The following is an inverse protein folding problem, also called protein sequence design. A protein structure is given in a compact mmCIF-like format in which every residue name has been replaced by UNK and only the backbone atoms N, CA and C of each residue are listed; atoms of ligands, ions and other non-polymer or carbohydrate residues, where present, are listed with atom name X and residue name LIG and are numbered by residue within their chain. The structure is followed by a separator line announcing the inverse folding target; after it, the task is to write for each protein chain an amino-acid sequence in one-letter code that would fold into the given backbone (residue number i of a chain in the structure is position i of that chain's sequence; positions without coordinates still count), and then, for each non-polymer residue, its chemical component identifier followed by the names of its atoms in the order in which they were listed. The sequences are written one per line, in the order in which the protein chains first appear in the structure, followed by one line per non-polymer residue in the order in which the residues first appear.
data_IF_427168575359
#
_entry.id   IF_427168575359
#
_cell.length_a   1.000
_cell.length_b   1.000
_cell.length_c   1.000
_cell.angle_alpha   90.00
_cell.angle_beta   90.00
_cell.angle_gamma   90.00
#
_symmetry.space_group_name_H-M   'P 1'
#
loop_
_entity.id
_entity.type
_entity.pdbx_description
1 polymer ?
#
# COMPACT_ATOMS: atom_id res chain seq x y z
N UNK A 1 -26.68 72.47 -73.31
CA UNK A 1 -25.65 72.86 -71.88
C UNK A 1 -24.23 73.18 -73.20
N UNK A 2 -23.62 74.36 -73.09
CA UNK A 2 -22.78 74.42 -74.04
C UNK A 2 -21.20 73.58 -72.99
N UNK A 3 -20.37 72.72 -74.41
CA UNK A 3 -19.61 72.11 -74.25
C UNK A 3 -18.71 72.55 -73.09
N UNK A 4 -18.21 73.31 -72.75
CA UNK A 4 -17.72 74.43 -72.06
C UNK A 4 -18.34 74.25 -70.77
N UNK A 5 -19.81 73.96 -70.14
CA UNK A 5 -20.23 74.27 -69.38
C UNK A 5 -20.12 72.99 -68.84
N UNK A 6 -20.06 71.52 -69.40
CA UNK A 6 -20.59 70.32 -69.23
C UNK A 6 -18.77 69.80 -69.35
N UNK A 7 -17.50 69.98 -69.81
CA UNK A 7 -16.43 70.29 -68.95
C UNK A 7 -16.03 70.36 -67.54
N UNK A 8 -16.44 72.19 -67.58
CA UNK A 8 -15.78 72.24 -66.39
C UNK A 8 -17.00 71.11 -64.74
N UNK A 9 -18.33 71.12 -65.27
CA UNK A 9 -18.74 70.31 -64.48
C UNK A 9 -18.17 68.97 -63.58
N UNK A 10 -17.81 68.55 -64.74
CA UNK A 10 -16.94 67.13 -65.09
C UNK A 10 -15.56 67.11 -64.47
N UNK A 11 -14.75 68.44 -63.89
CA UNK A 11 -13.89 68.58 -63.59
C UNK A 11 -14.48 69.04 -61.95
N UNK A 12 -15.20 69.73 -61.86
CA UNK A 12 -15.75 70.01 -60.43
C UNK A 12 -16.02 69.09 -59.27
N UNK A 13 -16.57 67.75 -60.47
CA UNK A 13 -17.15 66.84 -59.71
C UNK A 13 -16.02 65.74 -59.59
N UNK A 14 -14.71 65.28 -60.18
CA UNK A 14 -14.10 64.95 -59.95
C UNK A 14 -12.77 65.14 -58.91
N UNK A 15 -12.78 66.78 -58.85
CA UNK A 15 -12.72 67.29 -57.92
C UNK A 15 -13.22 67.03 -56.30
N UNK A 16 -14.36 67.20 -56.10
CA UNK A 16 -15.27 66.52 -54.99
C UNK A 16 -14.65 65.47 -54.79
N UNK A 17 -14.97 64.28 -55.87
CA UNK A 17 -14.60 62.94 -54.97
C UNK A 17 -13.29 62.81 -54.99
N UNK A 18 -12.19 63.64 -55.53
CA UNK A 18 -10.96 62.95 -55.26
C UNK A 18 -10.85 63.82 -53.81
N UNK A 19 -11.52 64.77 -53.23
CA UNK A 19 -11.54 65.64 -52.26
C UNK A 19 -12.09 64.33 -50.71
N UNK A 20 -13.19 64.26 -51.09
CA UNK A 20 -13.90 62.99 -50.61
C UNK A 20 -13.32 61.96 -50.40
N UNK A 21 -12.87 61.17 -51.37
CA UNK A 21 -11.93 59.68 -51.01
C UNK A 21 -10.34 60.16 -50.15
N UNK A 22 -9.79 61.20 -50.42
CA UNK A 22 -8.75 61.60 -50.22
C UNK A 22 -8.96 62.16 -48.25
N UNK A 23 -10.36 62.33 -47.97
CA UNK A 23 -10.40 63.21 -46.74
C UNK A 23 -10.98 61.89 -45.78
N UNK A 24 -11.24 60.53 -46.13
CA UNK A 24 -11.32 59.66 -45.51
C UNK A 24 -10.17 58.56 -45.25
N UNK A 25 -9.48 58.55 -44.37
CA UNK A 25 -8.57 57.69 -43.94
C UNK A 25 -9.07 56.60 -42.48
N UNK A 26 -8.77 55.16 -43.63
CA UNK A 26 -8.99 54.29 -42.29
C UNK A 26 -7.93 53.97 -40.95
N UNK A 27 -8.18 54.26 -39.84
CA UNK A 27 -7.22 53.95 -38.72
C UNK A 27 -7.33 52.44 -38.52
N UNK A 28 -6.89 51.52 -38.54
CA UNK A 28 -6.64 50.00 -38.29
C UNK A 28 -6.91 50.40 -36.43
N UNK A 29 -7.45 48.91 -36.13
CA UNK A 29 -7.78 48.24 -34.62
C UNK A 29 -6.31 48.76 -34.04
N UNK A 30 -5.99 49.19 -32.93
CA UNK A 30 -5.11 48.71 -32.13
C UNK A 30 -3.84 50.16 -32.65
N UNK A 31 -4.13 50.93 -33.75
CA UNK A 31 -3.02 52.02 -34.13
C UNK A 31 -3.59 53.53 -34.04
N UNK A 32 -2.69 54.30 -33.15
CA UNK A 32 -2.94 55.41 -33.18
C UNK A 32 -2.40 56.40 -34.23
N UNK A 33 -3.15 57.59 -35.12
CA UNK A 33 -2.91 58.41 -36.13
C UNK A 33 -2.51 59.24 -35.38
N UNK A 34 -1.57 60.25 -35.57
CA UNK A 34 -0.78 61.58 -34.77
C UNK A 34 -1.29 62.74 -35.93
N UNK A 35 -2.17 63.38 -36.01
CA UNK A 35 -2.34 64.11 -36.82
C UNK A 35 -2.06 65.96 -36.66
N UNK A 36 -1.05 66.60 -37.25
CA UNK A 36 -0.61 68.07 -37.37
C UNK A 36 -1.62 68.70 -38.34
N UNK A 37 -2.01 69.89 -37.98
CA UNK A 37 -2.97 70.92 -38.86
C UNK A 37 -1.61 72.29 -38.94
N UNK A 38 -0.71 72.55 -40.69
CA UNK A 38 0.21 73.54 -40.57
C UNK A 38 1.30 73.60 -39.03
N UNK A 39 1.75 72.21 -39.02
CA UNK A 39 2.77 71.60 -38.28
C UNK A 39 2.34 72.10 -36.57
N UNK A 40 1.11 72.15 -36.03
CA UNK A 40 0.76 71.90 -34.67
C UNK A 40 -0.32 70.79 -34.65
N UNK A 41 -0.49 70.22 -33.34
CA UNK A 41 -1.07 69.38 -32.71
C UNK A 41 -2.07 69.30 -33.05
N UNK A 42 -2.95 68.64 -33.55
CA UNK A 42 -4.74 68.93 -33.83
C UNK A 42 -5.39 67.86 -33.11
N UNK A 43 -5.45 66.55 -33.02
CA UNK A 43 -5.50 65.42 -32.43
C UNK A 43 -4.56 64.22 -32.91
N UNK A 44 -5.35 63.14 -31.69
CA UNK A 44 -5.03 61.23 -32.11
C UNK A 44 -6.22 60.85 -32.85
N UNK A 45 -6.22 60.33 -33.44
CA UNK A 45 -7.03 59.00 -34.12
C UNK A 45 -6.69 57.54 -33.80
N UNK A 46 -7.57 57.27 -32.88
CA UNK A 46 -7.28 55.58 -32.41
C UNK A 46 -8.91 54.72 -33.54
N UNK A 47 -8.43 53.70 -33.49
CA UNK A 47 -9.28 53.13 -34.62
C UNK A 47 -10.15 53.36 -35.07
N UNK A 48 -10.64 53.24 -36.22
CA UNK A 48 -11.76 53.56 -36.85
C UNK A 48 -11.50 54.49 -38.47
N UNK A 49 -13.11 55.40 -38.82
CA UNK A 49 -12.95 56.24 -40.10
C UNK A 49 -12.54 57.09 -39.73
N UNK A 50 -11.43 58.02 -39.80
CA UNK A 50 -11.03 59.51 -39.28
C UNK A 50 -11.15 59.77 -40.37
N UNK A 51 -11.86 61.57 -40.74
CA UNK A 51 -11.85 62.40 -41.63
C UNK A 51 -10.74 63.32 -41.60
N UNK A 52 -10.00 63.60 -42.40
CA UNK A 52 -9.04 64.59 -42.76
C UNK A 52 -9.53 65.64 -43.67
N UNK A 53 -9.23 66.22 -43.24
CA UNK A 53 -8.88 67.38 -44.64
C UNK A 53 -7.72 67.57 -45.48
N UNK A 54 -7.60 67.05 -46.59
CA UNK A 54 -6.66 67.04 -47.32
C UNK A 54 -5.99 68.33 -47.58
N UNK A 55 -4.70 68.05 -47.75
CA UNK A 55 -3.41 69.28 -47.77
C UNK A 55 -3.20 70.26 -46.62
N UNK A 56 -3.99 70.16 -45.31
CA UNK A 56 -4.06 71.06 -44.69
C UNK A 56 -3.85 70.30 -43.49
N UNK A 57 -4.34 69.15 -43.34
CA UNK A 57 -4.24 67.56 -42.35
C UNK A 57 -3.03 66.95 -42.79
N UNK A 58 -1.95 66.74 -41.91
CA UNK A 58 -1.14 65.58 -42.24
C UNK A 58 -1.30 64.57 -41.11
N UNK A 59 -1.14 63.36 -41.22
CA UNK A 59 -0.21 62.49 -40.84
C UNK A 59 1.47 62.44 -40.15
N UNK A 60 1.52 62.59 -38.48
CA UNK A 60 2.92 62.78 -38.71
C UNK A 60 3.55 61.45 -38.69
N UNK A 61 2.83 60.54 -37.67
CA UNK A 61 3.50 59.34 -37.38
C UNK A 61 2.44 58.59 -36.72
N UNK A 62 2.36 57.48 -36.87
CA UNK A 62 1.86 56.08 -36.79
C UNK A 62 2.25 54.92 -35.49
N UNK A 63 1.29 55.16 -34.40
CA UNK A 63 1.84 54.67 -33.49
C UNK A 63 1.45 53.11 -33.55
N UNK A 64 1.88 51.75 -32.77
CA UNK A 64 1.11 50.92 -32.92
C UNK A 64 1.07 50.76 -31.08
N UNK A 65 -0.20 50.56 -30.35
CA UNK A 65 -0.84 50.74 -29.52
C UNK A 65 -0.75 48.86 -29.07
N UNK A 66 -0.34 48.09 -29.61
CA UNK A 66 -0.47 46.73 -28.98
C UNK A 66 1.30 46.51 -28.30
N UNK A 67 0.61 45.57 -27.49
CA UNK A 67 2.22 45.17 -26.53
C UNK A 67 2.85 44.49 -27.38
N UNK A 68 4.67 45.71 -26.94
CA UNK A 68 5.91 45.01 -27.89
C UNK A 68 6.67 44.39 -27.22
N UNK A 69 7.86 43.57 -27.33
CA UNK A 69 8.32 43.21 -26.71
C UNK A 69 10.24 43.51 -27.63
N UNK A 70 10.56 44.21 -26.71
CA UNK A 70 11.81 44.62 -27.36
C UNK A 70 13.38 44.04 -26.12
N UNK A 71 13.65 43.77 -27.04
CA UNK A 71 15.37 42.84 -26.27
C UNK A 71 16.25 43.92 -26.17
N UNK A 72 17.33 44.00 -25.41
CA UNK A 72 18.15 45.04 -25.18
C UNK A 72 19.42 44.35 -24.98
N UNK A 73 20.54 44.27 -25.92
CA UNK A 73 21.99 43.91 -25.42
C UNK A 73 22.09 43.94 -24.21
N UNK A 74 23.28 42.27 -24.16
CA UNK A 74 24.06 42.52 -22.85
C UNK A 74 24.91 44.04 -22.10
N UNK A 75 24.61 44.76 -21.25
CA UNK A 75 25.43 45.30 -20.92
C UNK A 75 25.90 44.99 -19.17
N UNK A 76 27.50 45.49 -19.09
CA UNK A 76 28.28 44.96 -18.01
C UNK A 76 28.07 45.58 -17.20
N UNK A 77 27.11 45.43 -15.91
CA UNK A 77 27.24 45.67 -14.78
C UNK A 77 28.59 44.96 -13.72
N UNK A 78 28.49 45.66 -12.54
CA UNK A 78 29.72 45.21 -11.15
C UNK A 78 28.72 45.06 -10.14
N UNK A 79 28.97 44.04 -9.61
CA UNK A 79 27.90 43.91 -8.17
C UNK A 79 28.71 44.18 -7.01
N UNK A 80 27.85 43.81 -5.62
CA UNK A 80 28.38 44.27 -4.76
C UNK A 80 29.96 43.74 -4.18
N UNK A 81 29.87 42.63 -4.74
CA UNK A 81 31.20 41.97 -4.58
C UNK A 81 32.62 42.27 -5.53
N UNK A 82 32.17 43.40 -6.67
CA UNK A 82 33.30 44.02 -7.57
C UNK A 82 33.51 42.80 -8.80
N UNK A 83 32.23 41.98 -8.97
CA UNK A 83 32.37 41.21 -10.56
C UNK A 83 31.92 41.79 -11.40
N UNK A 84 32.09 41.90 -12.68
CA UNK A 84 31.40 42.51 -13.66
C UNK A 84 30.30 41.39 -14.45
N UNK A 85 29.46 41.33 -14.40
CA UNK A 85 28.26 40.48 -14.56
C UNK A 85 27.70 40.71 -16.13
N UNK A 86 27.67 40.13 -17.21
CA UNK A 86 27.06 40.47 -18.31
C UNK A 86 24.99 40.35 -18.17
N UNK A 87 24.13 41.88 -18.24
CA UNK A 87 22.71 40.94 -18.31
C UNK A 87 21.99 41.17 -18.90
N UNK A 88 21.45 40.54 -19.94
CA UNK A 88 20.32 40.59 -20.87
C UNK A 88 19.20 41.00 -20.06
N UNK A 89 17.94 42.16 -20.61
CA UNK A 89 16.66 42.02 -20.76
C UNK A 89 15.88 42.12 -21.52
N UNK A 90 14.85 41.82 -21.35
CA UNK A 90 13.61 42.00 -22.39
C UNK A 90 12.80 42.70 -21.55
N UNK A 91 11.94 44.02 -22.20
CA UNK A 91 10.86 44.43 -22.02
C UNK A 91 9.95 44.56 -22.83
N UNK A 92 8.41 44.23 -21.75
CA UNK A 92 7.57 44.20 -22.56
C UNK A 92 6.59 45.62 -22.10
N UNK A 93 6.14 46.48 -22.75
CA UNK A 93 5.38 47.55 -23.00
C UNK A 93 3.98 47.94 -23.87
N UNK A 94 3.51 49.05 -23.93
CA UNK A 94 2.79 49.07 -24.47
C UNK A 94 2.76 51.05 -24.66
N UNK A 95 2.09 51.46 -25.70
CA UNK A 95 1.89 52.72 -25.36
C UNK A 95 0.19 53.24 -25.65
N UNK A 96 0.12 53.96 -24.37
CA UNK A 96 -1.19 53.77 -23.86
C UNK A 96 -1.74 55.49 -24.28
N UNK A 97 -0.26 56.13 -24.32
CA UNK A 97 -0.89 57.62 -24.49
C UNK A 97 0.19 57.76 -26.52
N UNK A 98 -0.27 58.17 -27.36
CA UNK A 98 0.40 57.86 -28.73
C UNK A 98 1.17 59.54 -28.79
N UNK A 99 0.09 60.57 -28.15
CA UNK A 99 0.51 61.92 -28.11
C UNK A 99 1.78 61.99 -27.45
N UNK A 100 1.75 61.67 -25.98
CA UNK A 100 2.64 62.08 -25.14
C UNK A 100 4.25 61.00 -25.88
N UNK A 101 4.15 60.09 -26.46
CA UNK A 101 4.89 59.10 -27.60
C UNK A 101 5.67 59.72 -28.13
N UNK A 102 5.05 60.82 -28.87
CA UNK A 102 5.18 61.25 -30.35
C UNK A 102 6.10 62.81 -29.70
N UNK A 103 5.71 63.36 -28.72
CA UNK A 103 5.89 64.70 -28.72
C UNK A 103 7.02 65.18 -27.21
N UNK A 104 6.93 63.98 -26.69
CA UNK A 104 7.63 64.10 -25.03
C UNK A 104 9.27 63.09 -25.26
N UNK A 105 8.74 62.57 -26.05
CA UNK A 105 10.51 61.79 -26.19
C UNK A 105 11.12 61.93 -27.53
N UNK A 106 11.87 62.11 -28.57
CA UNK A 106 12.36 61.63 -29.51
C UNK A 106 12.71 60.07 -30.41
N UNK A 107 12.99 59.05 -29.29
CA UNK A 107 12.83 58.11 -29.52
C UNK A 107 12.96 57.25 -28.19
N UNK A 108 11.83 56.47 -27.44
CA UNK A 108 11.18 55.88 -27.02
C UNK A 108 11.92 55.03 -26.47
N UNK A 109 12.41 53.99 -26.90
CA UNK A 109 12.67 52.72 -27.10
C UNK A 109 14.13 53.06 -26.79
N UNK A 110 15.07 54.07 -26.89
CA UNK A 110 16.29 54.10 -26.58
C UNK A 110 16.33 54.84 -24.95
N UNK A 111 15.25 55.98 -25.06
CA UNK A 111 14.83 56.16 -23.57
C UNK A 111 15.02 55.09 -22.14
N UNK A 112 14.05 53.95 -23.08
CA UNK A 112 13.37 52.59 -21.80
C UNK A 112 15.03 51.94 -21.60
N UNK A 113 15.71 51.84 -22.57
CA UNK A 113 16.91 51.25 -22.83
C UNK A 113 17.82 52.09 -21.61
N UNK A 114 17.80 52.93 -21.67
CA UNK A 114 18.83 54.02 -21.01
C UNK A 114 18.42 53.89 -19.66
N UNK A 115 16.85 54.14 -19.74
CA UNK A 115 16.53 53.56 -17.26
C UNK A 115 16.75 52.32 -17.70
N UNK A 116 16.29 51.14 -18.36
CA UNK A 116 16.31 49.82 -17.72
C UNK A 116 18.32 49.49 -17.69
N UNK A 117 19.09 50.44 -18.34
CA UNK A 117 20.58 50.30 -17.98
C UNK A 117 20.89 50.90 -16.90
N UNK A 118 20.73 52.24 -16.49
CA UNK A 118 20.54 52.73 -15.01
C UNK A 118 19.80 52.07 -13.85
N UNK A 119 18.57 51.51 -14.10
CA UNK A 119 18.55 50.86 -12.82
C UNK A 119 18.60 49.56 -12.60
N UNK A 120 19.77 48.41 -13.95
CA UNK A 120 20.06 47.34 -13.53
C UNK A 120 21.32 48.01 -12.50
N UNK A 121 22.48 49.07 -13.34
CA UNK A 121 23.51 49.26 -12.68
C UNK A 121 23.04 49.78 -11.06
N UNK A 122 22.11 50.30 -10.48
CA UNK A 122 21.79 50.24 -8.89
C UNK A 122 21.29 49.08 -8.12
N UNK A 123 20.41 48.48 -8.60
CA UNK A 123 20.00 47.35 -8.19
C UNK A 123 21.15 46.37 -8.28
N UNK A 124 21.91 45.92 -9.17
CA UNK A 124 22.38 44.88 -9.16
C UNK A 124 23.71 45.34 -8.57
N UNK A 125 24.25 46.91 -8.58
CA UNK A 125 25.57 47.27 -7.78
C UNK A 125 25.06 46.63 -6.18
N UNK A 126 24.00 46.75 -5.81
CA UNK A 126 23.98 46.23 -4.23
C UNK A 126 23.70 45.14 -3.97
N UNK A 127 23.62 43.83 -5.28
CA UNK A 127 23.37 42.79 -4.83
C UNK A 127 24.67 42.08 -5.19
N UNK A 128 25.32 40.75 -4.17
CA UNK A 128 25.88 39.97 -4.64
C UNK A 128 25.67 39.11 -5.45
N UNK A 129 26.75 38.24 -6.35
CA UNK A 129 26.76 37.89 -7.35
C UNK A 129 25.94 36.35 -7.31
N UNK A 130 25.56 35.61 -6.44
CA UNK A 130 24.70 35.17 -5.70
C UNK A 130 23.47 35.45 -6.07
N UNK A 131 23.17 36.43 -5.26
CA UNK A 131 22.00 37.05 -5.06
C UNK A 131 21.08 37.61 -6.25
N UNK A 132 22.24 37.88 -7.03
CA UNK A 132 22.19 38.16 -8.39
C UNK A 132 21.23 36.80 -9.60
N UNK A 133 22.03 36.05 -9.36
CA UNK A 133 21.48 34.92 -9.58
C UNK A 133 20.32 33.62 -9.78
N UNK A 134 20.42 34.13 -7.60
CA UNK A 134 18.99 33.30 -7.31
C UNK A 134 18.23 33.71 -7.31
N UNK A 135 17.51 35.32 -7.36
CA UNK A 135 16.66 36.53 -6.89
C UNK A 135 16.41 37.39 -8.23
N UNK A 136 16.17 36.59 -9.19
CA UNK A 136 15.65 37.15 -10.44
C UNK A 136 14.13 38.15 -10.05
N UNK A 137 13.13 37.87 -9.76
CA UNK A 137 11.81 37.93 -9.26
C UNK A 137 12.24 39.17 -8.93
N UNK A 138 13.01 39.56 -7.74
CA UNK A 138 13.20 40.68 -7.11
C UNK A 138 13.71 42.13 -8.07
N UNK A 139 14.77 41.49 -8.94
CA UNK A 139 15.14 42.42 -9.84
C UNK A 139 13.87 42.57 -11.15
N UNK A 140 13.57 41.88 -11.62
CA UNK A 140 12.19 42.39 -12.61
C UNK A 140 11.27 43.21 -11.90
N UNK A 141 10.90 43.01 -10.33
CA UNK A 141 9.66 43.33 -9.64
C UNK A 141 10.67 45.39 -9.62
N UNK A 142 11.39 45.23 -9.15
CA UNK A 142 12.36 46.23 -9.09
C UNK A 142 12.21 47.22 -10.43
N UNK A 143 12.76 46.49 -11.24
CA UNK A 143 12.76 47.24 -12.34
C UNK A 143 11.48 47.71 -13.28
N UNK A 144 10.77 46.99 -12.81
CA UNK A 144 9.30 46.81 -13.76
C UNK A 144 8.70 48.61 -13.39
N UNK A 145 8.40 48.74 -11.76
CA UNK A 145 8.36 49.29 -11.30
C UNK A 145 9.17 51.27 -11.27
N UNK A 146 10.12 51.11 -11.62
CA UNK A 146 10.95 51.85 -11.78
C UNK A 146 10.89 52.46 -12.90
N UNK A 147 10.87 51.36 -14.34
CA UNK A 147 10.57 51.73 -15.43
C UNK A 147 9.28 52.37 -16.11
N UNK A 148 8.44 51.46 -15.66
CA UNK A 148 6.63 51.89 -15.67
C UNK A 148 6.56 53.62 -14.80
N UNK A 149 7.10 53.79 -13.60
CA UNK A 149 7.26 55.66 -13.36
C UNK A 149 8.17 56.26 -14.14
N UNK A 150 9.03 55.81 -14.41
CA UNK A 150 9.79 57.18 -15.15
C UNK A 150 9.29 57.20 -17.08
N UNK A 151 9.04 55.96 -17.67
CA UNK A 151 8.25 56.03 -18.63
C UNK A 151 6.68 56.45 -18.69
N UNK A 152 6.09 56.62 -17.93
CA UNK A 152 4.87 57.24 -17.85
C UNK A 152 4.44 58.57 -18.30
N UNK A 153 5.48 59.70 -17.85
CA UNK A 153 6.05 60.85 -18.85
C UNK A 153 5.60 60.53 -20.33
N UNK A 154 6.25 59.64 -20.99
CA UNK A 154 6.16 59.53 -22.59
C UNK A 154 5.22 59.01 -22.65
N UNK A 155 3.72 58.70 -22.05
CA UNK A 155 2.75 57.89 -22.53
C UNK A 155 2.83 56.00 -22.59
N UNK A 156 4.15 56.02 -21.81
CA UNK A 156 4.29 54.19 -22.25
C UNK A 156 4.13 53.77 -20.64
N UNK A 157 3.13 52.36 -21.20
CA UNK A 157 3.21 51.73 -19.43
C UNK A 157 4.09 50.07 -19.80
N UNK A 158 4.71 49.66 -19.25
CA UNK A 158 5.60 48.80 -18.29
C UNK A 158 5.06 47.42 -17.93
N UNK A 159 4.71 47.00 -19.18
CA UNK A 159 3.68 45.49 -17.99
C UNK A 159 4.40 44.90 -17.45
N UNK A 160 5.80 44.27 -17.79
CA UNK A 160 6.31 42.99 -17.46
C UNK A 160 8.42 43.34 -18.16
N UNK A 161 8.95 42.67 -17.41
CA UNK A 161 10.16 43.20 -17.35
C UNK A 161 10.72 41.95 -16.91
N UNK A 162 11.67 41.19 -17.76
CA UNK A 162 12.48 39.53 -17.59
C UNK A 162 13.82 40.30 -17.63
N UNK A 163 14.61 39.56 -17.27
CA UNK A 163 15.90 39.13 -17.44
C UNK A 163 16.14 37.40 -18.16
N UNK A 164 16.45 37.62 -19.44
CA UNK A 164 17.11 36.72 -19.95
C UNK A 164 18.12 36.27 -19.47
N UNK A 165 19.16 36.59 -19.43
CA UNK A 165 20.31 35.85 -19.20
C UNK A 165 20.98 36.08 -18.03
N UNK A 166 22.01 36.21 -17.35
CA UNK A 166 22.55 36.76 -16.50
C UNK A 166 24.43 35.79 -16.81
N UNK A 167 25.62 36.44 -17.10
CA UNK A 167 26.72 35.84 -17.41
C UNK A 167 28.07 36.35 -16.66
N UNK A 168 28.19 35.78 -15.96
CA UNK A 168 29.49 36.02 -14.95
C UNK A 168 30.80 35.34 -15.45
N UNK A 169 31.74 36.50 -15.15
CA UNK A 169 33.01 35.92 -15.98
C UNK A 169 33.43 34.83 -15.65
N UNK A 170 33.71 33.85 -16.94
CA UNK A 170 34.74 32.73 -17.33
C UNK A 170 35.14 31.69 -16.25
N UNK A 171 36.22 32.76 -15.29
CA UNK A 171 36.65 32.40 -14.39
C UNK A 171 36.17 32.24 -12.97
N UNK A 172 35.29 32.37 -12.54
CA UNK A 172 34.14 32.52 -11.66
C UNK A 172 32.95 32.01 -11.94
N UNK A 173 32.46 31.00 -13.34
CA UNK A 173 31.77 30.60 -13.62
C UNK A 173 32.29 29.03 -13.35
N UNK A 174 33.66 28.60 -13.98
CA UNK A 174 34.25 27.42 -13.56
C UNK A 174 34.44 27.11 -12.47
N UNK A 175 34.37 27.90 -11.29
CA UNK A 175 34.96 27.79 -10.17
C UNK A 175 33.51 27.66 -9.05
N UNK A 176 32.45 27.92 -9.69
CA UNK A 176 31.35 28.08 -9.13
C UNK A 176 30.94 26.43 -9.27
N UNK A 177 31.25 26.14 -10.36
CA UNK A 177 30.36 24.93 -11.23
C UNK A 177 31.33 23.65 -10.70
N UNK A 178 33.21 23.88 -9.85
CA UNK A 178 33.46 22.79 -9.13
C UNK A 178 33.11 22.67 -8.01
N UNK A 179 33.19 23.93 -7.49
CA UNK A 179 32.34 24.12 -6.05
C UNK A 179 30.69 23.61 -5.95
N UNK A 180 29.57 23.26 -7.01
CA UNK A 180 28.66 22.65 -6.85
C UNK A 180 28.82 21.52 -7.44
N UNK A 181 29.43 20.98 -8.07
CA UNK A 181 29.91 19.80 -8.28
C UNK A 181 30.42 19.16 -7.16
N UNK A 182 31.03 19.89 -6.36
CA UNK A 182 32.13 19.00 -5.14
C UNK A 182 31.01 19.22 -4.03
N UNK A 183 29.80 19.83 -3.99
CA UNK A 183 28.79 20.05 -3.05
C UNK A 183 27.58 18.95 -3.60
N UNK A 184 27.30 18.49 -4.49
CA UNK A 184 26.54 17.88 -4.90
C UNK A 184 27.09 16.24 -4.33
N UNK A 185 28.29 15.95 -5.31
CA UNK A 185 29.40 14.68 -4.96
C UNK A 185 28.93 14.57 -3.04
N UNK A 186 29.29 15.71 -2.60
CA UNK A 186 29.57 15.20 -1.22
C UNK A 186 27.88 14.96 -0.54
N UNK A 187 26.95 15.92 -1.06
CA UNK A 187 25.51 15.29 -0.58
C UNK A 187 24.99 14.19 -1.06
N UNK A 188 25.50 13.32 -2.52
CA UNK A 188 25.40 12.51 -2.89
C UNK A 188 25.83 11.40 -2.24
N UNK A 189 26.92 11.37 -1.71
CA UNK A 189 27.95 10.51 -0.58
C UNK A 189 27.39 10.20 0.63
N UNK A 190 26.71 11.04 1.30
CA UNK A 190 26.00 11.39 2.63
C UNK A 190 24.71 10.61 2.49
N UNK A 191 24.26 11.04 1.54
CA UNK A 191 22.61 10.49 1.01
C UNK A 191 23.28 8.71 1.04
N UNK A 192 23.94 8.39 0.31
CA UNK A 192 24.02 6.81 0.21
C UNK A 192 24.91 6.31 1.42
N UNK A 193 25.34 6.53 2.03
CA UNK A 193 26.29 6.55 3.14
C UNK A 193 24.62 6.06 3.94
N UNK A 194 24.01 6.92 4.39
CA UNK A 194 22.61 7.09 4.79
C UNK A 194 22.02 6.15 4.36
N UNK A 195 21.80 6.14 3.49
CA UNK A 195 20.89 4.49 2.29
C UNK A 195 21.13 3.47 3.08
N UNK A 196 22.68 3.04 2.56
CA UNK A 196 23.86 1.78 3.41
C UNK A 196 23.32 1.35 4.83
N UNK A 197 23.42 2.68 5.71
CA UNK A 197 23.26 2.50 6.92
C UNK A 197 21.68 2.21 7.12
N UNK A 198 20.81 2.62 6.44
CA UNK A 198 19.20 2.33 7.16
C UNK A 198 19.30 0.49 6.34
N UNK A 199 19.39 0.68 5.18
CA UNK A 199 19.27 -0.70 4.75
C UNK A 199 19.80 -1.94 5.18
N UNK A 200 21.15 -1.82 6.04
CA UNK A 200 21.64 -2.69 6.78
C UNK A 200 21.27 -2.42 8.35
N UNK A 201 20.74 -1.93 8.52
CA UNK A 201 19.65 -1.82 10.14
C UNK A 201 17.87 -2.79 9.66
N UNK A 202 17.72 -2.45 8.60
CA UNK A 202 16.48 -2.84 8.17
C UNK A 202 16.39 -4.34 8.15
N UNK A 203 17.46 -4.75 7.20
CA UNK A 203 18.00 -6.17 7.42
C UNK A 203 18.31 -6.97 8.56
N UNK A 204 19.15 -6.31 9.27
CA UNK A 204 19.16 -6.61 10.74
C UNK A 204 18.24 -7.02 11.76
N UNK A 205 17.49 -5.84 11.52
CA UNK A 205 16.02 -6.57 12.25
C UNK A 205 15.12 -7.30 11.45
N UNK A 206 15.01 -7.29 10.34
CA UNK A 206 13.93 -8.67 9.37
C UNK A 206 14.28 -9.50 9.84
N UNK A 207 16.07 -9.94 9.98
CA UNK A 207 16.69 -11.01 10.52
C UNK A 207 15.88 -12.01 11.96
N UNK A 208 16.10 -10.52 12.59
CA UNK A 208 16.26 -11.05 13.94
C UNK A 208 14.30 -11.22 13.99
N UNK A 209 13.58 -10.45 13.56
CA UNK A 209 12.40 -10.98 13.42
C UNK A 209 11.86 -12.30 13.57
N UNK A 210 12.56 -12.65 11.78
CA UNK A 210 12.54 -13.92 11.01
C UNK A 210 12.69 -15.03 12.68
N UNK A 211 14.03 -15.11 12.72
CA UNK A 211 14.89 -15.62 14.05
C UNK A 211 13.38 -16.09 15.25
N UNK A 212 12.96 -14.74 15.84
CA UNK A 212 12.21 -14.90 16.49
C UNK A 212 10.98 -15.66 16.51
N UNK A 213 10.04 -15.36 15.45
CA UNK A 213 9.29 -16.16 14.24
C UNK A 213 9.45 -17.96 14.09
N UNK A 214 10.45 -17.74 13.69
CA UNK A 214 10.67 -19.33 13.91
C UNK A 214 11.08 -20.04 14.90
N UNK A 215 11.36 -19.15 15.97
CA UNK A 215 11.99 -19.73 17.40
C UNK A 215 10.20 -20.25 18.05
N UNK A 216 9.54 -19.07 18.09
CA UNK A 216 8.25 -18.94 18.42
C UNK A 216 7.50 -19.81 17.95
N UNK A 217 7.56 -20.25 16.62
CA UNK A 217 6.93 -21.50 16.06
C UNK A 217 7.22 -22.75 16.28
N UNK A 218 8.78 -22.86 16.09
CA UNK A 218 9.37 -24.18 16.94
C UNK A 218 8.80 -25.03 18.59
N UNK A 219 8.65 -23.28 19.36
CA UNK A 219 7.89 -23.67 20.68
C UNK A 219 6.39 -23.93 20.99
N UNK A 220 5.81 -23.02 19.79
CA UNK A 220 4.21 -23.61 19.43
C UNK A 220 4.16 -24.95 18.94
N UNK A 221 5.03 -25.64 17.93
CA UNK A 221 4.79 -26.83 17.54
C UNK A 221 5.57 -28.13 18.72
N UNK A 222 6.21 -27.93 19.41
CA UNK A 222 6.96 -28.67 20.35
C UNK A 222 5.33 -28.84 21.44
N UNK A 223 5.02 -27.60 21.80
CA UNK A 223 3.74 -27.78 22.87
C UNK A 223 2.84 -28.98 22.26
N UNK A 224 2.45 -28.00 21.23
CA UNK A 224 1.13 -29.22 20.27
C UNK A 224 1.30 -30.43 19.93
N UNK A 225 2.66 -30.94 19.84
CA UNK A 225 3.24 -32.30 19.52
C UNK A 225 3.34 -33.03 20.99
N UNK A 226 3.66 -32.60 22.13
CA UNK A 226 3.56 -33.15 23.31
C UNK A 226 2.13 -33.02 23.74
N UNK A 227 1.36 -31.81 24.04
CA UNK A 227 -0.11 -32.41 23.98
C UNK A 227 -0.53 -33.74 23.42
N UNK A 228 -0.72 -33.42 22.04
CA UNK A 228 -1.09 -34.95 20.94
C UNK A 228 -0.37 -36.02 21.74
N UNK A 229 0.96 -36.43 22.26
CA UNK A 229 1.76 -37.43 22.62
C UNK A 229 0.40 -37.99 23.98
N UNK A 230 0.92 -36.32 24.87
CA UNK A 230 0.07 -36.85 26.07
C UNK A 230 -1.65 -37.38 26.25
N UNK A 231 -2.36 -36.42 25.04
CA UNK A 231 -3.90 -36.88 24.92
C UNK A 231 -3.55 -38.60 23.99
N UNK A 232 -3.33 -38.95 22.84
CA UNK A 232 -2.94 -40.32 22.13
C UNK A 232 -2.51 -41.49 22.95
N UNK A 233 -1.59 -41.09 24.58
CA UNK A 233 -1.19 -42.02 25.70
C UNK A 233 -2.69 -42.09 26.74
N UNK A 234 -3.32 -41.25 27.14
CA UNK A 234 -4.90 -40.80 28.04
C UNK A 234 -5.42 -42.14 26.97
N UNK A 235 -5.82 -41.74 25.53
CA UNK A 235 -6.95 -42.79 25.09
C UNK A 235 -6.15 -43.84 24.79
N UNK A 236 -5.12 -44.56 24.71
CA UNK A 236 -4.73 -45.42 24.33
C UNK A 236 -4.57 -46.19 26.10
N UNK A 237 -4.43 -45.81 27.10
CA UNK A 237 -4.36 -46.14 28.72
C UNK A 237 -6.25 -46.35 28.75
N UNK A 238 -6.91 -45.98 28.79
CA UNK A 238 -8.47 -45.85 28.76
C UNK A 238 -8.33 -46.91 28.09
N UNK A 239 -8.57 -47.11 26.79
CA UNK A 239 -9.06 -48.55 25.43
C UNK A 239 -8.31 -49.70 26.28
N UNK A 240 -7.11 -49.64 27.07
CA UNK A 240 -6.48 -50.52 27.42
C UNK A 240 -7.73 -51.08 28.77
N UNK A 241 -7.51 -50.17 29.56
CA UNK A 241 -8.43 -50.30 31.00
C UNK A 241 -9.77 -50.91 30.63
N UNK A 242 -10.64 -50.21 29.28
CA UNK A 242 -11.64 -50.83 29.14
C UNK A 242 -11.96 -52.44 28.31
N UNK A 243 -10.76 -52.64 27.85
CA UNK A 243 -10.76 -54.12 26.99
C UNK A 243 -10.20 -55.06 28.27
N UNK A 244 -9.41 -54.79 29.38
CA UNK A 244 -9.00 -55.83 30.47
C UNK A 244 -10.09 -55.85 31.27
N UNK A 245 -11.19 -54.93 31.42
CA UNK A 245 -12.86 -54.79 32.31
C UNK A 245 -13.51 -55.30 31.33
N UNK A 246 -13.83 -55.72 30.37
CA UNK A 246 -14.68 -56.12 29.57
C UNK A 246 -14.17 -57.87 29.43
N UNK A 247 -12.79 -58.01 29.07
CA UNK A 247 -12.49 -59.28 29.32
C UNK A 247 -12.52 -60.08 30.42
N UNK A 248 -12.16 -59.65 31.96
CA UNK A 248 -12.42 -59.84 33.35
C UNK A 248 -13.94 -60.32 33.36
N UNK A 249 -14.86 -59.17 32.69
CA UNK A 249 -16.27 -59.73 33.29
C UNK A 249 -16.57 -60.86 32.47
N UNK A 250 -16.29 -60.84 30.79
CA UNK A 250 -16.24 -61.98 29.89
C UNK A 250 -15.96 -63.50 30.93
N UNK A 251 -14.66 -63.49 31.39
CA UNK A 251 -14.26 -64.69 32.00
C UNK A 251 -14.70 -65.06 33.80
N UNK A 252 -15.10 -64.10 33.92
CA UNK A 252 -16.21 -64.20 34.61
C UNK A 252 -17.35 -64.89 34.93
N UNK A 253 -18.25 -64.51 33.94
CA UNK A 253 -19.36 -64.90 33.40
C UNK A 253 -19.39 -66.20 32.95
N UNK A 254 -17.96 -66.96 32.23
CA UNK A 254 -17.48 -67.89 31.89
C UNK A 254 -17.16 -68.61 33.09
N UNK A 255 -16.50 -68.84 33.66
CA UNK A 255 -16.53 -69.23 35.08
C UNK A 255 -18.16 -69.47 35.55
N UNK A 256 -18.68 -68.77 35.97
CA UNK A 256 -19.67 -68.58 36.52
C UNK A 256 -20.87 -69.57 35.92
N UNK A 257 -21.02 -69.47 34.70
CA UNK A 257 -21.64 -71.10 33.61
C UNK A 257 -21.18 -71.65 34.05
N UNK A 258 -19.44 -72.21 33.67
CA UNK A 258 -19.39 -73.99 33.59
C UNK A 258 -19.33 -74.14 35.28
N UNK A 259 -19.33 -73.55 36.27
CA UNK A 259 -20.07 -73.80 37.57
C UNK A 259 -21.63 -74.24 38.08
N UNK A 260 -22.01 -73.53 37.56
CA UNK A 260 -23.37 -73.91 37.18
C UNK A 260 -23.72 -75.01 36.77
N UNK A 261 -23.28 -75.21 35.57
CA UNK A 261 -23.11 -76.37 35.01
C UNK A 261 -22.90 -77.64 35.42
N UNK A 262 -21.82 -77.56 36.07
CA UNK A 262 -20.81 -79.05 36.84
C UNK A 262 -21.68 -78.88 37.95
N UNK A 263 -22.56 -78.34 38.69
CA UNK A 263 -23.23 -78.49 40.06
C UNK A 263 -24.58 -78.80 39.96
N UNK A 264 -24.92 -79.04 38.58
CA UNK A 264 -26.35 -79.35 37.90
C UNK A 264 -25.94 -80.69 37.85
N UNK A 265 -24.71 -81.32 37.78
CA UNK A 265 -24.33 -82.56 36.70
C UNK A 265 -24.19 -83.52 38.27
N UNK A 266 -24.50 -83.43 39.46
CA UNK A 266 -23.62 -83.77 41.02
C UNK A 266 -22.76 -84.78 40.87
N UNK A 267 -21.78 -84.45 40.63
CA UNK A 267 -20.92 -85.32 40.14
C UNK A 267 -20.41 -86.03 41.46
N UNK A 268 -19.98 -87.63 41.18
CA UNK A 268 -19.70 -88.63 42.00
C UNK A 268 -18.21 -88.07 42.65
N UNK A 269 -17.69 -88.39 43.73
CA UNK A 269 -16.25 -88.38 43.93
C UNK A 269 -15.20 -88.55 42.97
N UNK A 270 -15.59 -90.12 42.42
CA UNK A 270 -14.77 -90.84 41.18
C UNK A 270 -14.47 -90.27 40.17
N UNK A 271 -15.37 -89.28 39.36
CA UNK A 271 -15.40 -88.78 38.34
C UNK A 271 -14.63 -87.19 38.31
N UNK A 272 -14.83 -86.69 39.54
CA UNK A 272 -13.77 -85.41 40.10
C UNK A 272 -12.22 -86.02 39.87
N UNK A 273 -11.95 -87.04 40.23
CA UNK A 273 -10.86 -88.03 40.67
C UNK A 273 -10.31 -88.27 39.43
N UNK A 274 -11.46 -88.83 38.28
CA UNK A 274 -11.02 -89.09 36.84
C UNK A 274 -10.66 -87.62 36.19
N UNK A 275 -11.43 -86.42 36.38
CA UNK A 275 -11.33 -85.73 35.41
C UNK A 275 -9.74 -84.87 36.10
N UNK A 276 -9.71 -85.07 37.34
CA UNK A 276 -8.13 -84.32 37.67
C UNK A 276 -7.17 -85.65 37.43
N UNK A 277 -7.04 -86.66 37.04
CA UNK A 277 -6.41 -87.90 36.04
C UNK A 277 -6.45 -87.25 35.15
N UNK A 278 -7.66 -86.84 33.97
CA UNK A 278 -7.43 -86.15 32.85
C UNK A 278 -6.54 -84.79 32.68
N UNK A 279 -6.67 -84.13 33.80
CA UNK A 279 -5.85 -82.38 33.51
C UNK A 279 -4.35 -83.13 33.68
N UNK A 280 -4.14 -84.13 34.54
CA UNK A 280 -2.41 -83.90 34.70
C UNK A 280 -2.06 -83.86 33.68
N UNK A 281 -2.00 -84.67 32.28
CA UNK A 281 -1.97 -84.50 31.03
C UNK A 281 -1.72 -83.13 30.35
N UNK A 282 -2.80 -82.44 30.43
CA UNK A 282 -3.04 -80.95 30.39
C UNK A 282 -1.97 -79.93 30.90
N UNK A 283 -1.86 -80.44 32.52
CA UNK A 283 -0.58 -79.88 33.07
C UNK A 283 0.88 -80.23 32.70
N UNK A 284 1.09 -81.19 32.37
CA UNK A 284 2.56 -81.84 31.68
C UNK A 284 2.40 -81.21 30.33
N UNK A 285 1.69 -80.74 29.36
CA UNK A 285 2.32 -79.92 28.41
C UNK A 285 2.61 -78.86 28.33
N UNK A 286 2.43 -78.30 29.10
CA UNK A 286 3.06 -76.63 29.54
C UNK A 286 4.41 -76.87 29.50
N UNK A 287 5.00 -75.87 28.58
CA UNK A 287 6.74 -75.95 28.11
C UNK A 287 7.78 -75.89 29.36
N UNK A 288 6.81 -75.68 31.11
CA UNK A 288 7.98 -75.49 31.81
C UNK A 288 7.83 -76.52 33.05
N UNK A 289 7.22 -77.77 32.47
CA UNK A 289 7.38 -78.65 33.80
C UNK A 289 8.33 -79.89 33.41
N UNK A 290 9.18 -80.09 34.36
CA UNK A 290 10.30 -81.39 34.58
C UNK A 290 10.36 -81.92 35.46
N UNK A 291 10.03 -81.30 36.66
CA UNK A 291 10.22 -81.78 38.07
C UNK A 291 8.49 -82.21 38.52
N UNK A 292 8.41 -83.50 38.55
CA UNK A 292 7.01 -84.13 39.18
C UNK A 292 7.34 -84.13 40.80
N UNK A 293 6.43 -83.66 41.24
CA UNK A 293 6.60 -83.62 43.09
C UNK A 293 5.46 -84.20 43.57
N UNK A 294 5.14 -85.59 44.16
CA UNK A 294 3.99 -86.09 44.60
C UNK A 294 4.42 -85.52 46.32
N UNK A 295 3.09 -84.60 46.46
CA UNK A 295 3.61 -84.09 47.95
C UNK A 295 3.02 -85.36 48.92
N UNK A 296 4.34 -86.23 49.81
CA UNK A 296 4.35 -87.08 51.05
C UNK A 296 2.99 -86.94 51.58
N UNK A 297 2.01 -85.72 51.66
CA UNK A 297 0.96 -85.54 52.25
C UNK A 297 -0.46 -85.99 51.31
N UNK A 298 -0.44 -86.20 50.07
CA UNK A 298 -1.47 -86.80 48.98
C UNK A 298 -2.39 -87.42 49.48
N UNK A 299 -2.09 -88.93 50.57
CA UNK A 299 -2.71 -89.69 51.36
C UNK A 299 -3.87 -89.18 52.03
N UNK A 300 -2.94 -88.40 53.05
CA UNK A 300 -4.13 -87.20 54.01
C UNK A 300 -5.02 -86.31 53.31
N UNK A 301 -4.71 -86.00 52.33
CA UNK A 301 -5.12 -84.21 51.68
C UNK A 301 -6.40 -84.96 50.99
N UNK A 302 -6.02 -86.64 50.36
CA UNK A 302 -7.75 -87.55 49.62
C UNK A 302 -8.32 -88.03 50.85
N UNK A 303 -7.66 -88.33 52.24
CA UNK A 303 -8.27 -89.02 53.55
C UNK A 303 -9.14 -87.73 54.09
N UNK A 304 -9.10 -86.37 53.78
CA UNK A 304 -9.43 -85.07 54.55
C UNK A 304 -10.46 -84.37 53.31
N UNK A 305 -10.49 -84.61 52.29
CA UNK A 305 -11.01 -84.70 51.20
C UNK A 305 -12.21 -85.22 50.96
N UNK A 306 -12.47 -86.82 51.12
CA UNK A 306 -13.26 -87.58 51.44
C UNK A 306 -13.84 -87.61 52.77
N UNK A 307 -13.01 -87.22 54.12
CA UNK A 307 -13.77 -87.05 55.01
C UNK A 307 -14.92 -85.98 55.03
N UNK A 308 -14.43 -84.94 54.23
CA UNK A 308 -15.36 -83.44 53.85
C UNK A 308 -16.14 -83.89 53.24
N UNK A 309 -16.51 -85.37 52.70
CA UNK A 309 -17.52 -85.29 52.06
C UNK A 309 -18.87 -86.66 52.67
N UNK A 310 -18.18 -87.39 53.25
CA UNK A 310 -18.69 -88.49 53.97
C UNK A 310 -19.15 -88.21 55.80
N UNK A 311 -19.79 -88.88 56.01
CA UNK A 311 -19.87 -88.84 57.73
C UNK A 311 -19.98 -90.33 57.94
N UNK A 312 -19.12 -90.38 59.21
CA UNK A 312 -18.67 -92.04 59.74
C UNK A 312 -20.10 -92.56 60.02
N UNK A 313 -20.45 -93.87 60.04
CA UNK A 313 -21.54 -94.77 60.43
C UNK A 313 -20.48 -95.49 61.37
N UNK A 314 -21.82 -95.99 62.30
CA UNK A 314 -21.72 -96.67 63.71
C UNK A 314 -20.79 -98.49 63.33
N UNK A 315 -20.84 -99.05 62.58
CA UNK A 315 -20.00 -100.06 61.82
C UNK A 315 -18.55 -99.84 61.12
N UNK A 316 -17.86 -98.44 61.58
CA UNK A 316 -16.22 -97.96 60.88
C UNK A 316 -16.39 -98.56 59.17
N UNK A 317 -17.71 -98.63 58.03
CA UNK A 317 -17.24 -98.38 56.88
C UNK A 317 -18.27 -96.75 56.37
N UNK A 318 -17.53 -96.11 55.75
CA UNK A 318 -17.70 -94.87 55.06
C UNK A 318 -18.79 -95.28 54.01
N UNK A 319 -19.92 -94.33 54.07
CA UNK A 319 -20.91 -94.44 53.43
C UNK A 319 -21.32 -92.89 52.97
N UNK A 320 -21.49 -92.94 51.81
CA UNK A 320 -22.17 -91.18 51.15
C UNK A 320 -23.18 -91.20 51.18
N UNK A 321 -23.85 -90.43 51.58
CA UNK A 321 -24.64 -89.95 51.33
C UNK A 321 -25.18 -88.48 50.97
N UNK A 322 -25.28 -88.04 49.77
CA UNK A 322 -25.51 -87.09 49.21
C UNK A 322 -26.11 -85.97 50.14
N UNK A 323 -25.45 -84.54 50.59
CA UNK A 323 -25.99 -83.69 51.13
C UNK A 323 -27.37 -82.87 50.49
N UNK A 324 -28.29 -83.24 51.23
CA UNK A 324 -30.20 -82.71 50.75
C UNK A 324 -29.99 -80.97 50.78
N UNK A 325 -29.82 -80.55 49.24
CA UNK A 325 -30.07 -79.35 49.00
C UNK A 325 -31.13 -79.09 47.99
N UNK A 326 -31.84 -78.14 48.36
CA UNK A 326 -32.88 -77.60 48.18
C UNK A 326 -32.61 -76.84 46.36
N UNK A 327 -33.66 -77.01 45.97
CA UNK A 327 -33.94 -76.20 44.50
C UNK A 327 -33.31 -75.99 43.04
N UNK A 328 -34.39 -76.62 42.32
CA UNK A 328 -33.73 -76.64 40.96
C UNK A 328 -33.58 -75.14 40.43
N UNK A 329 -32.20 -75.23 40.23
CA UNK A 329 -31.78 -73.76 39.89
C UNK A 329 -31.57 -74.30 38.44
N UNK A 330 -32.71 -73.80 37.34
CA UNK A 330 -32.18 -73.43 35.89
C UNK A 330 -32.02 -72.16 35.98
N UNK A 331 -30.70 -72.16 34.79
CA UNK A 331 -29.90 -70.86 34.55
C UNK A 331 -30.89 -70.58 33.48
N UNK A 332 -31.30 -69.00 33.83
CA UNK A 332 -32.68 -68.31 33.07
C UNK A 332 -31.64 -68.29 31.53
N UNK A 333 -32.35 -68.16 30.37
CA UNK A 333 -31.63 -68.23 29.09
C UNK A 333 -31.16 -66.88 28.49
N UNK A 334 -29.94 -66.60 28.92
CA UNK A 334 -29.26 -65.76 28.60
C UNK A 334 -29.04 -64.81 27.87
N UNK A 335 -29.77 -65.61 26.14
CA UNK A 335 -30.20 -65.29 25.13
C UNK A 335 -29.88 -63.77 24.49
N UNK A 336 -30.62 -62.71 25.77
CA UNK A 336 -30.40 -61.59 25.40
C UNK A 336 -29.19 -60.59 25.97
N UNK A 337 -28.68 -61.36 26.29
CA UNK A 337 -27.29 -60.45 27.68
C UNK A 337 -25.86 -60.90 26.47
N UNK A 338 -26.26 -61.74 25.86
CA UNK A 338 -25.03 -62.10 24.55
C UNK A 338 -25.01 -61.60 23.53
N UNK A 339 -26.31 -60.89 23.02
CA UNK A 339 -26.65 -60.43 21.47
C UNK A 339 -25.59 -59.03 21.36
N UNK A 340 -25.52 -58.31 22.47
CA UNK A 340 -25.05 -56.71 22.45
C UNK A 340 -23.01 -57.26 22.55
N UNK A 341 -22.71 -58.39 22.61
CA UNK A 341 -21.57 -58.36 23.24
C UNK A 341 -20.98 -59.09 21.39
N UNK A 342 -21.37 -59.51 20.62
CA UNK A 342 -21.11 -59.57 19.16
C UNK A 342 -21.57 -58.28 17.69
N UNK A 343 -22.06 -57.24 18.68
CA UNK A 343 -22.29 -56.00 17.84
C UNK A 343 -20.81 -55.73 17.47
N UNK A 344 -20.58 -55.60 16.05
CA UNK A 344 -19.37 -55.08 15.57
C UNK A 344 -19.77 -53.33 14.68
N UNK A 345 -20.85 -52.74 15.07
CA UNK A 345 -21.29 -51.75 14.62
C UNK A 345 -20.60 -50.03 15.24
N UNK A 346 -20.07 -49.61 14.52
CA UNK A 346 -19.44 -48.23 14.63
C UNK A 346 -20.06 -46.98 15.36
N UNK A 347 -19.98 -46.32 16.85
CA UNK A 347 -21.12 -45.38 16.91
C UNK A 347 -21.15 -45.05 15.79
N UNK A 348 -22.28 -44.06 15.92
CA UNK A 348 -22.14 -43.05 14.37
C UNK A 348 -21.84 -41.32 15.03
N UNK A 349 -21.80 -41.22 15.99
CA UNK A 349 -21.11 -40.32 16.55
C UNK A 349 -19.62 -39.81 16.60
N UNK A 350 -18.86 -40.68 17.05
CA UNK A 350 -17.46 -41.08 16.25
C UNK A 350 -17.14 -41.07 14.61
N UNK A 351 -18.00 -41.45 13.81
CA UNK A 351 -17.57 -41.04 12.66
C UNK A 351 -18.37 -39.85 12.03
N UNK A 352 -19.03 -39.04 12.82
CA UNK A 352 -18.86 -38.06 12.28
C UNK A 352 -18.27 -36.88 13.17
N UNK A 353 -17.86 -37.25 13.88
CA UNK A 353 -16.50 -36.40 14.22
C UNK A 353 -15.00 -36.25 13.42
N UNK A 354 -14.84 -37.82 12.73
CA UNK A 354 -13.84 -37.86 12.42
C UNK A 354 -13.82 -37.31 10.48
N UNK A 355 -15.37 -36.78 10.37
CA UNK A 355 -16.18 -36.22 9.17
C UNK A 355 -15.52 -34.60 9.63
N UNK A 356 -15.70 -34.44 10.54
CA UNK A 356 -15.64 -32.78 10.54
C UNK A 356 -14.33 -32.34 10.56
N UNK A 357 -13.46 -33.63 11.67
CA UNK A 357 -11.70 -33.15 11.24
C UNK A 357 -11.01 -33.07 10.14
N UNK A 358 -11.50 -34.03 9.25
CA UNK A 358 -11.25 -34.03 7.74
C UNK A 358 -11.90 -32.64 7.53
N UNK A 359 -12.66 -32.47 7.18
CA UNK A 359 -13.12 -30.72 6.27
C UNK A 359 -12.10 -29.42 7.13
N UNK A 360 -12.51 -29.35 8.53
CA UNK A 360 -10.94 -28.50 8.96
C UNK A 360 -9.75 -28.31 8.06
N UNK A 361 -9.26 -29.60 8.24
CA UNK A 361 -7.56 -29.99 8.08
C UNK A 361 -7.73 -29.60 6.43
N UNK A 362 -8.91 -29.41 5.56
CA UNK A 362 -8.75 -29.18 4.07
C UNK A 362 -8.72 -27.92 3.72
N UNK A 363 -9.07 -27.16 5.09
CA UNK A 363 -9.13 -25.45 4.74
C UNK A 363 -7.99 -24.80 4.49
N UNK A 364 -7.90 -24.40 2.86
CA UNK A 364 -6.73 -23.92 2.70
C UNK A 364 -6.23 -22.70 3.54
N UNK A 365 -4.83 -22.47 3.48
CA UNK A 365 -4.20 -21.09 4.48
C UNK A 365 -4.34 -19.81 3.40
N UNK A 366 -4.58 -18.40 3.57
CA UNK A 366 -4.11 -17.58 2.83
C UNK A 366 -2.96 -17.39 2.35
N UNK A 367 -2.56 -16.79 1.92
CA UNK A 367 -0.91 -17.08 0.75
C UNK A 367 -0.72 -15.53 1.64
N UNK A 368 0.54 -15.04 2.37
CA UNK A 368 1.32 -14.53 2.79
C UNK A 368 1.47 -13.59 1.94
N UNK A 369 0.44 -11.87 2.24
CA UNK A 369 0.62 -10.74 1.05
C UNK A 369 -0.25 -10.47 1.33
N UNK A 370 -1.72 -10.88 1.50
CA UNK A 370 -2.78 -10.04 1.41
C UNK A 370 -3.36 -8.70 1.67
N UNK A 371 -2.22 -8.21 2.82
CA UNK A 371 -2.96 -7.18 3.43
C UNK A 371 -1.95 -6.33 3.28
N UNK A 372 -1.57 -5.94 1.68
CA UNK A 372 -0.69 -4.55 1.44
C UNK A 372 -2.02 -3.77 0.98
N UNK A 373 -2.39 -2.81 1.08
CA UNK A 373 -2.94 -1.76 0.26
C UNK A 373 -2.38 -1.20 -0.58
N UNK A 374 -2.80 -1.07 -2.47
CA UNK A 374 -2.01 -0.47 -3.22
C UNK A 374 -1.54 0.54 -2.92
N UNK A 375 -0.43 0.71 -3.69
CA UNK A 375 0.17 1.94 -3.90
C UNK A 375 -0.19 2.45 -4.50
N UNK A 376 -0.99 3.91 -4.76
CA UNK A 376 -1.89 3.97 -5.77
C UNK A 376 -0.49 4.76 -6.57
N UNK A 377 -0.93 3.67 -8.11
CA UNK A 377 -0.08 4.67 -9.26
C UNK A 377 -0.73 6.03 -9.66
N UNK A 378 0.09 6.71 -9.77
CA UNK A 378 -0.26 8.27 -10.45
C UNK A 378 -0.67 8.02 -11.32
N UNK A 379 -1.52 8.32 -12.22
CA UNK A 379 -2.36 8.33 -13.57
C UNK A 379 -1.97 10.05 -13.74
N UNK A 380 -1.45 10.53 -14.57
CA UNK A 380 -1.74 11.53 -15.37
C UNK A 380 -2.74 11.29 -16.24
N UNK A 381 -3.51 12.33 -16.52
CA UNK A 381 -4.63 12.61 -16.92
C UNK A 381 -6.41 12.31 -16.20
N UNK A 382 -6.50 13.96 -15.99
CA UNK A 382 -7.79 14.58 -16.00
C UNK A 382 -7.65 15.53 -15.73
N UNK A 383 -7.68 16.07 -16.95
CA UNK A 383 -8.00 17.77 -16.67
C UNK A 383 -9.35 18.15 -17.88
N UNK A 384 -10.27 19.26 -17.00
CA UNK A 384 -11.59 19.41 -17.65
C UNK A 384 -12.39 18.89 -16.65
N UNK A 385 -13.82 20.18 -16.33
CA UNK A 385 -14.76 20.22 -16.09
C UNK A 385 -15.14 19.53 -14.37
N UNK A 386 -15.56 20.32 -13.09
CA UNK A 386 -16.79 21.60 -13.80
C UNK A 386 -17.02 22.07 -12.42
N UNK A 387 -16.37 23.53 -12.33
CA UNK A 387 -16.46 24.43 -11.40
C UNK A 387 -17.77 25.37 -11.55
N UNK A 388 -18.89 25.01 -11.18
CA UNK A 388 -20.38 25.40 -10.77
C UNK A 388 -20.41 25.24 -9.83
N UNK A 389 -20.38 26.12 -8.62
CA UNK A 389 -21.96 26.55 -7.83
C UNK A 389 -21.75 25.80 -6.66
N UNK A 390 -21.48 25.97 -5.27
CA UNK A 390 -22.39 26.40 -4.43
C UNK A 390 -22.25 27.74 -3.44
N UNK A 391 -22.84 28.45 -3.06
CA UNK A 391 -22.74 29.55 -2.24
C UNK A 391 -23.72 29.29 -1.67
N UNK A 392 -23.19 29.50 -0.07
CA UNK A 392 -23.93 29.87 1.23
C UNK A 392 -22.73 29.45 2.44
N UNK A 393 -22.68 30.21 3.32
CA UNK A 393 -22.54 29.86 4.93
C UNK A 393 -21.08 30.73 4.99
N UNK A 394 -21.58 32.18 5.85
CA UNK A 394 -21.80 32.70 6.80
C UNK A 394 -20.71 32.73 7.66
N UNK A 395 -19.91 33.66 8.20
CA UNK A 395 -19.51 34.83 8.74
C UNK A 395 -18.57 35.54 8.80
#
# INVERSE_FOLDING_TARGET
MEPGTLIFVVILLVLVITVVVKSIVIVPQEWAYIIERLGKYKGTREGGPAILIPFVDRTRERVDLREQVVSFPPQPVITQDNLTVNIDTVVYFKVHDAKSAVYEIANYIAGVEQITTTTLRNVVGGMTLEQTLTSRDRINTVLRGELDEATGRWGIRVGRVEIKAIDPPASIQESMERQMKADREKRAMILNAEGQRESAIRSAEGQKQSQILTAEGAKQAAILNAEAERQSEILRAQGRRAAQYLEAQGEAKAIEKTFAAIKRGKPTPELLAYQYLQTLPEMAKGEANKVWMVPSDFGKALEGFTKMLGAPGEDGVFRYEPSRTDGDITPENDDEAVKDWFDVSTDPEIARQVAEATKAAQKEVPPVGSDVPPIPRATTEETLSIETGNTNGQA
#
